data_IF_543044352364
#
_entry.id   IF_543044352364
#
_cell.length_a   1.000
_cell.length_b   1.000
_cell.length_c   1.000
_cell.angle_alpha   90.00
_cell.angle_beta   90.00
_cell.angle_gamma   90.00
#
_symmetry.space_group_name_H-M   'P 1'
#
loop_
_entity.id
_entity.type
_entity.pdbx_description
1 polymer ?
#
# COMPACT_ATOMS: atom_id res chain seq x y z
N UNK A 1 15.93 14.90 -9.12
CA UNK A 1 15.49 14.52 -7.84
C UNK A 1 16.21 14.97 -6.98
N UNK A 2 15.27 14.99 -5.50
CA UNK A 2 16.04 15.66 -4.20
C UNK A 2 17.28 15.31 -3.65
N UNK A 3 17.13 13.71 -4.13
CA UNK A 3 18.04 12.91 -3.47
C UNK A 3 19.28 11.74 -4.02
N UNK A 4 19.12 12.64 -5.64
CA UNK A 4 20.21 12.30 -6.24
C UNK A 4 20.13 11.16 -7.47
N UNK A 5 19.02 10.76 -6.99
CA UNK A 5 18.68 9.35 -7.95
C UNK A 5 18.19 9.64 -9.08
N UNK A 6 18.92 9.11 -10.33
CA UNK A 6 18.51 9.22 -12.05
C UNK A 6 17.25 8.22 -12.58
N UNK A 7 16.54 8.60 -13.56
CA UNK A 7 15.21 7.87 -14.42
C UNK A 7 14.51 6.79 -13.33
N UNK A 8 14.12 7.72 -12.56
CA UNK A 8 13.26 7.56 -11.82
C UNK A 8 11.61 7.20 -12.27
N UNK A 9 10.92 5.72 -12.28
CA UNK A 9 9.98 5.44 -13.16
C UNK A 9 8.75 4.79 -12.29
N UNK A 10 7.60 4.76 -12.40
CA UNK A 10 6.49 4.39 -11.73
C UNK A 10 6.38 3.02 -12.20
N UNK A 11 6.63 1.64 -12.10
CA UNK A 11 6.30 0.14 -12.45
C UNK A 11 4.77 -0.14 -12.21
N UNK A 12 4.05 0.30 -11.11
CA UNK A 12 3.03 -0.15 -10.73
C UNK A 12 2.31 1.05 -9.59
N UNK A 13 0.85 0.85 -9.42
CA UNK A 13 0.22 1.28 -8.35
C UNK A 13 -1.02 1.14 -8.10
N UNK A 14 -1.43 0.39 -7.23
CA UNK A 14 -2.59 -0.77 -6.95
C UNK A 14 -3.06 -0.09 -5.70
N UNK A 15 -4.30 -0.40 -4.83
CA UNK A 15 -5.49 -0.43 -4.20
C UNK A 15 -4.50 -1.70 -3.49
N UNK A 16 -4.20 -2.16 -1.76
CA UNK A 16 -3.89 -3.08 -1.27
C UNK A 16 -5.05 -3.77 -1.04
N UNK A 17 -4.94 -4.72 -1.52
CA UNK A 17 -6.34 -6.07 -1.34
C UNK A 17 -6.80 -6.67 0.12
N UNK A 18 -7.81 -7.02 0.78
CA UNK A 18 -7.75 -8.12 1.92
C UNK A 18 -7.59 -9.20 1.03
N UNK A 19 -7.65 -9.57 0.70
CA UNK A 19 -6.90 -10.80 -0.63
C UNK A 19 -5.45 -11.05 0.02
N UNK A 20 -4.33 -9.81 -0.80
CA UNK A 20 -3.09 -9.61 -0.46
C UNK A 20 -2.97 -9.66 1.04
N UNK A 21 -3.33 -8.34 1.95
CA UNK A 21 -3.40 -8.79 3.47
C UNK A 21 -4.84 -9.06 4.01
N UNK A 22 -3.95 -10.51 4.65
CA UNK A 22 -5.35 -10.96 5.87
C UNK A 22 -4.68 -11.45 6.99
N UNK A 23 -5.29 -11.58 7.81
CA UNK A 23 -5.40 -12.65 9.31
C UNK A 23 -5.27 -14.17 8.62
N UNK A 24 -3.93 -14.93 9.16
CA UNK A 24 -4.42 -16.19 8.80
C UNK A 24 -3.65 -16.96 10.52
N UNK A 25 -3.69 -18.25 9.97
CA UNK A 25 -3.53 -19.00 11.31
C UNK A 25 -2.02 -18.91 11.71
N UNK A 26 -1.53 -18.65 11.05
CA UNK A 26 0.07 -17.99 11.16
C UNK A 26 0.27 -16.21 11.60
N UNK A 27 -0.57 -15.50 11.91
CA UNK A 27 -0.26 -14.09 11.51
C UNK A 27 -2.38 -13.51 12.42
N UNK A 28 -2.51 -14.11 13.04
CA UNK A 28 -3.66 -14.02 14.43
C UNK A 28 -4.12 -12.90 14.62
N UNK A 29 -3.60 -11.97 14.25
CA UNK A 29 -3.74 -10.27 14.82
C UNK A 29 -4.50 -9.67 13.65
N UNK A 30 -5.15 -8.20 13.93
CA UNK A 30 -5.98 -7.62 13.05
C UNK A 30 -5.02 -7.38 11.83
N UNK A 31 -5.50 -7.66 10.88
CA UNK A 31 -4.89 -7.03 9.21
C UNK A 31 -6.13 -6.30 8.37
N UNK A 32 -5.86 -5.88 7.27
CA UNK A 32 -6.50 -4.26 6.73
C UNK A 32 -7.87 -4.16 6.58
N UNK A 33 -8.55 -5.28 6.73
CA UNK A 33 -9.87 -5.44 6.97
C UNK A 33 -10.30 -4.76 8.19
N UNK A 34 -9.40 -5.31 9.64
CA UNK A 34 -9.80 -4.31 10.25
C UNK A 34 -9.92 -2.92 10.48
N UNK A 35 -8.97 -2.13 9.57
CA UNK A 35 -8.61 -1.25 9.74
C UNK A 35 -9.78 -0.25 8.28
N UNK A 36 -10.21 -1.13 7.84
CA UNK A 36 -10.58 0.16 6.34
C UNK A 36 -12.13 -0.08 6.65
N UNK A 37 -13.33 1.41 6.87
CA UNK A 37 -14.64 1.75 7.11
C UNK A 37 -15.16 0.59 6.64
N UNK A 38 -16.17 -0.02 7.86
CA UNK A 38 -16.93 -1.26 7.42
C UNK A 38 -18.18 -1.42 6.14
N UNK A 39 -18.18 0.15 5.85
CA UNK A 39 -19.38 0.59 4.94
C UNK A 39 -18.84 0.95 3.61
N UNK A 40 -17.70 1.42 3.79
CA UNK A 40 -16.77 2.20 2.70
C UNK A 40 -15.48 1.28 2.37
N UNK A 41 -15.02 0.36 2.12
CA UNK A 41 -13.38 -0.13 2.39
C UNK A 41 -12.82 0.66 0.86
N UNK A 42 -13.19 1.69 0.53
CA UNK A 42 -12.29 2.78 -0.31
C UNK A 42 -11.76 3.24 0.81
N UNK A 43 -12.42 3.27 2.09
CA UNK A 43 -11.72 4.29 3.33
C UNK A 43 -11.01 3.62 3.76
N UNK A 44 -9.92 4.28 5.29
CA UNK A 44 -9.89 3.69 6.18
C UNK A 44 -10.62 4.48 7.58
N UNK A 45 -10.91 3.30 9.07
CA UNK A 45 -11.51 3.92 9.62
C UNK A 45 -11.87 4.92 10.42
N UNK A 46 -10.40 5.93 10.27
CA UNK A 46 -10.67 6.87 10.64
C UNK A 46 -10.99 7.97 9.53
N UNK A 47 -11.62 7.55 8.23
CA UNK A 47 -11.95 7.95 7.10
C UNK A 47 -11.00 8.81 6.49
N UNK A 48 -9.91 8.51 6.24
CA UNK A 48 -8.29 8.36 4.81
C UNK A 48 -8.85 7.61 4.11
N UNK A 49 -8.56 8.02 2.67
CA UNK A 49 -8.33 7.05 1.31
C UNK A 49 -7.95 5.65 1.88
N UNK A 50 -8.26 4.36 1.68
CA UNK A 50 -7.64 3.07 2.20
C UNK A 50 -5.98 3.19 1.33
N UNK A 51 -5.21 2.19 1.66
CA UNK A 51 -4.08 1.88 1.65
C UNK A 51 -3.90 1.38 0.64
N UNK A 52 -2.99 2.23 -0.35
CA UNK A 52 -2.15 2.05 -1.97
C UNK A 52 -0.60 2.12 -2.06
N UNK A 53 -0.14 0.64 -2.81
CA UNK A 53 1.10 0.74 -2.56
C UNK A 53 1.73 1.35 -4.33
N UNK A 54 2.73 1.85 -4.24
CA UNK A 54 3.54 2.24 -5.37
C UNK A 54 4.77 1.54 -5.55
N UNK A 55 5.08 0.92 -6.78
CA UNK A 55 6.53 0.32 -6.78
C UNK A 55 7.07 1.22 -7.91
N UNK A 56 8.45 1.94 -7.60
CA UNK A 56 8.89 2.46 -8.08
C UNK A 56 10.61 2.04 -8.47
N UNK A 57 11.36 2.43 -9.82
CA UNK A 57 12.56 2.12 -9.92
C UNK A 57 13.37 3.37 -10.31
N UNK A 58 14.26 3.24 -10.00
CA UNK A 58 15.65 4.84 -10.53
C UNK A 58 16.60 4.01 -10.36
N UNK A 59 18.25 5.11 -10.98
CA UNK A 59 18.70 4.32 -11.00
C UNK A 59 19.75 5.66 -9.99
N UNK A 60 21.21 5.12 -9.32
CA UNK A 60 22.04 5.93 -8.68
C UNK A 60 22.71 6.31 -9.86
N UNK A 61 23.50 7.57 -10.22
CA UNK A 61 24.43 8.05 -10.91
C UNK A 61 25.78 7.48 -10.61
N UNK A 62 26.24 7.15 -12.02
CA UNK A 62 28.07 6.50 -11.42
C UNK A 62 28.79 7.28 -11.26
#
# INVERSE_FOLDING_TARGET
SEVGLIDATVVDVGPTSVAEQRSTEWMTFHSLSDFLDPQNPRLTVEGYPAPRRAILTARAPG
#
